data_IF_604794032548
#
_entry.id   IF_604794032548
#
_cell.length_a   1.000
_cell.length_b   1.000
_cell.length_c   1.000
_cell.angle_alpha   90.00
_cell.angle_beta   90.00
_cell.angle_gamma   90.00
#
_symmetry.space_group_name_H-M   'P 1'
#
loop_
_entity.id
_entity.type
_entity.pdbx_description
1 polymer ?
#
# COMPACT_ATOMS: atom_id res chain seq x y z
N UNK A 1 16.57 37.51 -1.47
CA UNK A 1 16.57 37.59 -2.64
C UNK A 1 17.91 37.13 -2.86
N UNK A 2 18.05 35.25 -3.68
CA UNK A 2 19.40 35.03 -4.08
C UNK A 2 19.15 33.90 -4.74
N UNK A 3 19.28 34.93 -6.06
CA UNK A 3 19.32 33.88 -7.27
C UNK A 3 20.62 33.97 -7.96
N UNK A 4 21.31 32.42 -8.25
CA UNK A 4 21.33 31.71 -9.49
C UNK A 4 23.29 30.77 -9.49
N UNK A 5 22.57 30.14 -10.38
CA UNK A 5 23.98 29.96 -10.79
C UNK A 5 23.50 29.35 -12.42
N UNK A 6 24.12 29.49 -13.37
CA UNK A 6 24.05 28.96 -14.78
C UNK A 6 25.16 28.43 -15.61
N UNK A 7 25.57 27.64 -16.81
CA UNK A 7 26.06 27.99 -17.96
C UNK A 7 25.30 26.87 -18.90
N UNK A 8 25.77 27.79 -20.06
CA UNK A 8 25.39 27.54 -21.29
C UNK A 8 26.08 26.59 -21.91
N UNK A 9 26.36 25.98 -23.24
CA UNK A 9 27.37 25.33 -23.53
C UNK A 9 26.48 24.25 -24.75
N UNK A 10 26.81 24.79 -25.76
CA UNK A 10 25.68 24.10 -27.01
C UNK A 10 27.56 23.62 -28.15
N UNK A 11 26.30 22.28 -28.46
CA UNK A 11 26.80 21.71 -29.91
C UNK A 11 25.21 21.17 -30.36
N UNK A 12 24.84 21.68 -31.78
CA UNK A 12 24.26 21.07 -32.15
C UNK A 12 25.12 19.90 -33.48
N UNK A 13 23.49 18.82 -32.83
CA UNK A 13 23.38 17.85 -34.31
C UNK A 13 22.35 17.31 -34.40
N UNK A 14 21.83 17.15 -35.89
CA UNK A 14 20.42 16.89 -36.56
C UNK A 14 19.75 15.74 -36.24
N UNK A 15 18.85 16.50 -36.38
CA UNK A 15 17.04 15.78 -36.53
C UNK A 15 17.10 14.52 -36.56
N UNK A 16 16.35 13.73 -35.49
CA UNK A 16 14.92 12.42 -35.77
C UNK A 16 14.05 13.03 -34.70
N UNK A 17 12.63 13.33 -35.80
CA UNK A 17 11.44 13.91 -35.08
C UNK A 17 11.30 12.38 -34.42
N UNK A 18 11.54 12.06 -33.56
CA UNK A 18 10.70 11.31 -32.44
C UNK A 18 9.71 12.01 -31.88
N UNK A 19 8.26 12.21 -31.84
CA UNK A 19 7.50 12.94 -30.99
C UNK A 19 6.51 11.73 -29.90
N UNK A 20 7.82 11.37 -29.00
CA UNK A 20 7.36 10.59 -28.14
C UNK A 20 6.75 12.32 -27.25
N UNK A 21 5.74 12.52 -27.10
CA UNK A 21 4.73 13.47 -26.47
C UNK A 21 4.53 12.34 -25.23
N UNK A 22 5.70 11.92 -24.34
CA UNK A 22 5.50 11.42 -22.91
C UNK A 22 6.09 12.81 -22.13
N UNK A 23 5.57 14.20 -22.37
CA UNK A 23 5.88 15.32 -21.48
C UNK A 23 4.49 15.82 -20.78
N UNK A 24 3.45 14.95 -20.21
CA UNK A 24 2.51 14.89 -19.44
C UNK A 24 3.06 14.59 -18.35
N UNK A 25 3.78 15.62 -17.37
CA UNK A 25 3.71 15.29 -16.04
C UNK A 25 2.25 15.11 -15.92
N UNK A 26 1.74 13.83 -15.15
CA UNK A 26 0.62 13.66 -14.58
C UNK A 26 0.94 14.54 -12.88
N UNK A 27 0.61 15.63 -13.59
CA UNK A 27 0.08 16.56 -12.06
C UNK A 27 -1.65 16.08 -11.59
N UNK A 28 -0.96 15.32 -10.23
CA UNK A 28 -2.49 14.26 -10.30
C UNK A 28 -3.63 15.25 -9.76
N UNK A 29 -2.99 16.49 -9.19
CA UNK A 29 -4.75 16.72 -9.20
C UNK A 29 -4.80 18.03 -10.29
N UNK A 30 -5.72 17.39 -11.04
CA UNK A 30 -6.59 18.47 -12.20
C UNK A 30 -7.35 18.87 -11.81
N UNK A 31 -7.93 20.68 -11.59
CA UNK A 31 -8.78 21.55 -11.66
C UNK A 31 -10.04 21.55 -13.04
N UNK A 32 -10.61 20.59 -13.02
CA UNK A 32 -11.49 20.79 -14.59
C UNK A 32 -12.79 21.50 -14.08
N UNK A 33 -13.26 22.90 -14.24
CA UNK A 33 -13.92 23.97 -13.90
C UNK A 33 -14.09 23.83 -12.35
N UNK A 34 -15.14 23.21 -11.68
CA UNK A 34 -15.62 23.50 -10.59
C UNK A 34 -15.25 22.38 -9.63
N UNK A 35 -14.44 21.26 -10.80
CA UNK A 35 -14.30 20.13 -10.38
C UNK A 35 -12.48 19.68 -10.13
N UNK A 36 -12.37 18.89 -9.26
CA UNK A 36 -11.26 18.29 -8.86
C UNK A 36 -11.00 16.83 -9.25
N UNK A 37 -9.78 16.92 -10.07
CA UNK A 37 -9.92 15.46 -10.23
C UNK A 37 -8.82 14.95 -9.89
N UNK A 38 -8.80 13.74 -9.07
CA UNK A 38 -7.17 13.12 -7.94
C UNK A 38 -7.35 11.86 -8.35
N UNK A 39 -5.93 11.62 -8.75
CA UNK A 39 -5.32 10.31 -9.17
C UNK A 39 -5.48 9.15 -7.71
N UNK A 40 -5.90 8.20 -7.77
CA UNK A 40 -6.10 6.93 -6.86
C UNK A 40 -5.20 5.96 -7.30
N UNK A 41 -4.49 5.56 -6.63
CA UNK A 41 -3.33 4.35 -6.88
C UNK A 41 -3.65 3.25 -6.30
N UNK A 42 -3.88 1.84 -6.54
CA UNK A 42 -4.13 0.69 -5.62
C UNK A 42 -3.40 -0.46 -6.18
N UNK A 43 -2.06 -1.22 -5.55
CA UNK A 43 -1.73 -2.13 -6.15
C UNK A 43 -2.36 -3.31 -5.85
N UNK A 44 -3.98 -3.43 -5.56
CA UNK A 44 -4.71 -4.46 -5.38
C UNK A 44 -5.35 -4.71 -6.29
N UNK A 45 -5.75 -5.71 -7.10
CA UNK A 45 -7.10 -6.48 -8.27
C UNK A 45 -8.53 -5.62 -7.35
N UNK A 46 -8.99 -4.87 -8.60
CA UNK A 46 -10.40 -4.28 -8.56
C UNK A 46 -11.33 -5.34 -7.98
N UNK A 47 -11.19 -6.55 -8.06
CA UNK A 47 -11.87 -7.69 -7.93
C UNK A 47 -11.71 -7.93 -6.14
N UNK A 48 -10.54 -7.53 -5.74
CA UNK A 48 -10.30 -8.09 -4.28
C UNK A 48 -11.21 -7.11 -2.86
N UNK A 49 -12.03 -7.81 -1.87
CA UNK A 49 -12.79 -6.86 -0.84
C UNK A 49 -11.86 -5.54 -0.83
N UNK A 50 -10.19 -5.29 -0.79
CA UNK A 50 -9.86 -3.69 -0.60
C UNK A 50 -9.91 -2.62 -2.20
N UNK A 51 -9.77 -3.87 -3.07
CA UNK A 51 -9.64 -2.57 -4.15
C UNK A 51 -11.50 -2.33 -4.44
N UNK A 52 -12.37 -3.41 -4.24
CA UNK A 52 -13.58 -3.18 -4.40
C UNK A 52 -14.11 -1.67 -3.75
N UNK A 53 -14.03 -2.11 -2.31
CA UNK A 53 -14.79 -0.67 -1.36
C UNK A 53 -13.85 0.39 -1.57
N UNK A 54 -12.51 0.65 -1.69
CA UNK A 54 -11.90 1.68 -2.19
C UNK A 54 -12.74 2.05 -3.50
N UNK A 55 -13.02 1.62 -4.61
CA UNK A 55 -13.31 1.49 -5.70
C UNK A 55 -14.64 2.81 -5.75
N UNK A 56 -15.81 1.53 -5.05
CA UNK A 56 -17.33 2.53 -4.66
C UNK A 56 -16.66 3.36 -3.03
N UNK A 57 -16.24 3.51 -2.64
CA UNK A 57 -16.28 4.86 -1.40
C UNK A 57 -15.62 6.09 -2.49
N UNK A 58 -14.61 5.70 -3.52
CA UNK A 58 -14.15 6.69 -4.23
C UNK A 58 -15.20 7.40 -5.24
N UNK A 59 -15.95 6.00 -5.95
CA UNK A 59 -16.62 7.15 -6.94
C UNK A 59 -17.98 6.72 -6.76
N UNK A 60 -18.85 6.69 -6.12
CA UNK A 60 -19.82 6.65 -5.64
C UNK A 60 -20.20 6.96 -4.02
N UNK A 61 -19.11 7.06 -2.77
CA UNK A 61 -19.96 7.67 -1.81
C UNK A 61 -19.50 8.97 -1.91
N UNK A 62 -18.11 9.71 -2.14
CA UNK A 62 -17.58 10.74 -2.18
C UNK A 62 -18.24 11.65 -3.33
N UNK A 63 -18.18 11.34 -4.66
CA UNK A 63 -18.40 11.88 -5.85
C UNK A 63 -20.14 12.47 -4.88
N UNK A 64 -20.81 11.46 -4.78
CA UNK A 64 -22.33 11.89 -4.16
C UNK A 64 -21.86 12.83 -2.64
N UNK A 65 -21.54 12.59 -1.89
CA UNK A 65 -20.91 13.88 -0.86
C UNK A 65 -20.90 15.17 -1.55
N UNK A 66 -19.50 14.86 -2.08
CA UNK A 66 -19.19 16.59 -2.91
C UNK A 66 -20.49 17.19 -3.82
N UNK A 67 -21.02 16.17 -4.33
CA UNK A 67 -22.05 17.12 -5.37
C UNK A 67 -21.59 17.00 -6.49
N UNK A 68 -20.28 15.96 -6.87
CA UNK A 68 -19.62 16.13 -7.79
C UNK A 68 -18.23 16.63 -8.26
N UNK A 69 -17.92 17.90 -7.31
CA UNK A 69 -17.02 18.40 -7.10
C UNK A 69 -15.61 17.85 -6.91
N UNK A 70 -15.68 16.68 -6.02
CA UNK A 70 -14.51 15.57 -6.30
C UNK A 70 -14.68 14.26 -7.23
N UNK A 71 -13.55 14.44 -8.36
CA UNK A 71 -13.87 12.71 -8.97
C UNK A 71 -12.71 12.29 -8.56
N UNK A 72 -12.54 10.92 -9.49
CA UNK A 72 -11.32 10.12 -9.17
C UNK A 72 -10.84 9.59 -10.39
N UNK A 73 -9.65 9.31 -10.94
CA UNK A 73 -9.21 8.59 -11.88
C UNK A 73 -8.63 7.46 -10.83
N UNK A 74 -9.07 6.27 -10.43
CA UNK A 74 -8.97 4.80 -10.07
C UNK A 74 -8.27 4.31 -10.65
N UNK A 75 -7.13 4.02 -10.22
CA UNK A 75 -6.02 2.96 -11.12
C UNK A 75 -5.57 1.75 -9.95
N UNK A 76 -6.43 0.30 -10.32
CA UNK A 76 -5.94 -0.64 -9.41
C UNK A 76 -5.43 -1.34 -9.89
N UNK A 77 -4.66 -2.85 -9.50
CA UNK A 77 -3.56 -3.99 -10.02
C UNK A 77 -2.58 -3.36 -10.00
N UNK A 78 -2.13 -2.55 -9.61
CA UNK A 78 -0.63 -1.89 -9.98
C UNK A 78 -0.48 -1.25 -11.35
N UNK A 79 -1.63 -0.99 -12.04
CA UNK A 79 -1.48 0.08 -12.98
C UNK A 79 -0.40 0.83 -12.86
N UNK A 80 -0.52 1.89 -11.82
CA UNK A 80 0.20 2.85 -12.25
C UNK A 80 1.36 2.76 -11.46
N UNK A 81 1.21 2.19 -9.82
CA UNK A 81 2.42 2.26 -9.07
C UNK A 81 2.17 0.45 -7.86
N UNK A 82 2.84 -0.12 -7.66
CA UNK A 82 3.20 -1.08 -6.76
C UNK A 82 3.30 -0.81 -5.84
N UNK A 83 2.50 -1.59 -4.28
CA UNK A 83 2.92 -1.94 -3.30
C UNK A 83 4.03 -0.94 -2.90
N UNK A 84 5.08 -1.37 -3.16
CA UNK A 84 6.67 -0.65 -2.58
C UNK A 84 7.06 0.95 -3.30
N UNK A 85 6.44 0.89 -3.89
CA UNK A 85 6.43 2.44 -4.69
C UNK A 85 5.03 3.51 -3.98
N UNK A 86 4.21 2.73 -2.76
CA UNK A 86 2.60 3.33 -3.52
C UNK A 86 3.12 4.76 -2.63
N UNK A 87 3.68 4.85 -0.87
CA UNK A 87 4.01 5.90 -0.19
C UNK A 87 4.85 6.62 -0.66
N UNK A 88 6.15 6.76 -1.79
CA UNK A 88 7.03 8.09 -1.94
C UNK A 88 6.61 8.56 -3.37
N UNK A 89 5.37 7.40 -4.01
CA UNK A 89 5.02 8.18 -5.48
C UNK A 89 3.79 8.94 -4.95
N UNK A 90 2.98 8.85 -3.70
CA UNK A 90 2.57 10.02 -2.95
C UNK A 90 3.08 11.09 -2.97
N UNK A 91 4.09 10.67 -1.87
CA UNK A 91 4.70 12.24 -1.66
C UNK A 91 5.52 13.15 -2.95
N UNK A 92 5.74 12.68 -4.28
CA UNK A 92 6.32 12.99 -5.16
C UNK A 92 5.48 13.61 -6.10
N UNK A 93 4.05 13.22 -5.81
CA UNK A 93 2.90 13.85 -6.37
C UNK A 93 2.72 12.93 -7.88
N UNK A 94 3.28 11.63 -8.07
CA UNK A 94 2.74 10.41 -9.08
C UNK A 94 1.21 10.18 -8.93
N UNK A 95 0.65 9.89 -7.88
CA UNK A 95 -0.61 10.08 -7.35
C UNK A 95 -1.24 10.80 -6.46
N UNK A 96 -2.50 11.65 -6.22
CA UNK A 96 -2.90 11.97 -5.23
C UNK A 96 -2.87 11.58 -3.88
N UNK A 97 -3.10 9.67 -4.32
CA UNK A 97 -3.72 9.13 -3.22
C UNK A 97 -3.69 7.72 -3.21
N UNK A 98 -2.93 6.92 -2.21
CA UNK A 98 -3.25 5.32 -2.92
C UNK A 98 -3.01 4.78 -1.33
N UNK A 99 -3.74 3.03 -1.68
CA UNK A 99 -3.43 1.92 -0.77
C UNK A 99 -2.11 1.94 -0.60
N UNK A 100 -1.81 2.12 0.94
CA UNK A 100 -0.65 2.30 1.53
C UNK A 100 -0.23 1.14 2.62
N UNK A 101 0.30 0.05 2.51
CA UNK A 101 0.44 -1.02 3.91
C UNK A 101 1.65 -0.23 4.60
N UNK A 102 1.41 0.12 6.10
CA UNK A 102 2.97 0.47 6.71
C UNK A 102 4.15 -0.87 6.79
N UNK A 103 5.32 0.10 6.17
CA UNK A 103 6.11 -0.90 6.21
C UNK A 103 7.51 0.03 6.27
N UNK A 104 8.63 -0.97 7.27
CA UNK A 104 9.83 -0.64 7.64
C UNK A 104 10.70 0.18 6.59
N UNK A 105 10.75 -0.98 5.44
CA UNK A 105 11.30 -0.05 4.19
C UNK A 105 11.50 1.25 4.22
N UNK A 106 10.07 1.93 4.38
CA UNK A 106 9.94 3.11 3.89
C UNK A 106 10.19 4.57 5.19
N UNK A 107 10.75 3.67 6.41
CA UNK A 107 11.12 4.49 7.43
C UNK A 107 10.08 4.60 8.32
N UNK A 108 9.27 3.38 8.52
CA UNK A 108 7.76 3.26 9.57
C UNK A 108 8.77 2.31 10.16
N UNK A 109 9.06 2.57 11.55
CA UNK A 109 9.43 2.04 12.80
C UNK A 109 8.46 1.79 13.31
N UNK A 110 8.07 3.28 14.23
CA UNK A 110 7.40 3.54 15.46
C UNK A 110 5.86 2.81 15.05
N UNK A 111 5.56 3.00 13.23
CA UNK A 111 4.12 2.47 13.31
C UNK A 111 4.28 1.31 12.94
N UNK A 112 5.17 0.14 13.18
CA UNK A 112 4.89 -1.27 12.94
C UNK A 112 4.82 -1.61 14.45
N UNK A 113 4.67 -1.04 15.16
CA UNK A 113 4.00 -1.50 16.49
C UNK A 113 2.48 -1.68 16.76
N UNK A 114 1.75 -1.89 15.12
CA UNK A 114 0.48 -2.37 15.01
C UNK A 114 0.57 -3.95 14.36
N UNK A 115 1.86 -4.04 13.81
CA UNK A 115 2.18 -5.58 13.19
C UNK A 115 2.44 -6.99 14.50
N UNK A 116 2.19 -6.17 15.45
CA UNK A 116 2.86 -7.50 16.26
C UNK A 116 1.99 -8.50 16.72
N UNK A 117 2.58 -9.40 16.77
CA UNK A 117 1.55 -10.76 17.73
C UNK A 117 0.81 -10.47 18.82
N UNK A 118 -0.14 -10.78 18.75
CA UNK A 118 -0.55 -11.03 19.93
C UNK A 118 -1.30 -9.72 20.34
N UNK A 119 -1.87 -8.99 19.98
CA UNK A 119 -2.25 -7.58 20.22
C UNK A 119 -3.88 -7.53 20.77
N UNK A 120 -4.72 -8.84 20.27
CA UNK A 120 -5.49 -9.06 20.76
C UNK A 120 -6.23 -7.81 20.61
N UNK A 121 -6.82 -7.24 19.54
CA UNK A 121 -7.81 -6.09 18.88
C UNK A 121 -8.96 -6.86 19.27
N UNK A 122 -9.92 -6.07 20.04
CA UNK A 122 -11.39 -6.68 20.12
C UNK A 122 -12.10 -6.59 18.82
N UNK A 123 -11.79 -5.73 17.58
CA UNK A 123 -12.67 -5.67 16.87
C UNK A 123 -11.72 -4.82 15.92
N UNK A 124 -11.85 -4.73 14.27
CA UNK A 124 -10.99 -3.95 13.67
C UNK A 124 -11.93 -2.62 13.66
N UNK A 125 -13.05 -2.23 13.99
CA UNK A 125 -13.20 -0.67 14.20
C UNK A 125 -12.79 0.39 15.71
N UNK A 126 -12.18 -1.45 16.63
CA UNK A 126 -11.43 -0.72 17.78
C UNK A 126 -9.74 -0.87 17.63
N UNK A 127 -9.44 -1.01 16.99
CA UNK A 127 -8.50 -0.82 16.45
C UNK A 127 -7.97 -0.04 15.81
N UNK A 128 -8.82 0.45 14.95
CA UNK A 128 -8.51 1.94 14.17
C UNK A 128 -8.87 2.88 15.11
N UNK A 129 -9.84 2.77 16.08
CA UNK A 129 -9.67 3.95 17.00
C UNK A 129 -8.48 3.86 18.08
N UNK A 130 -7.97 3.13 18.63
CA UNK A 130 -6.89 2.98 19.40
C UNK A 130 -5.75 3.25 18.32
N UNK A 131 -5.09 2.87 17.27
CA UNK A 131 -4.36 3.43 16.23
C UNK A 131 -4.49 5.18 16.34
N UNK A 132 -5.86 5.70 15.65
CA UNK A 132 -5.85 7.07 15.96
C UNK A 132 -5.73 7.48 17.33
N UNK A 133 -5.76 6.98 18.10
CA UNK A 133 -5.12 7.51 19.55
C UNK A 133 -3.76 7.07 19.71
N UNK A 134 -3.04 6.00 19.58
CA UNK A 134 -1.57 6.63 18.81
C UNK A 134 -1.10 7.16 18.46
N UNK A 135 -1.43 7.41 17.28
CA UNK A 135 -0.87 8.78 16.55
C UNK A 135 -1.21 10.30 17.02
N UNK A 136 -2.60 10.06 17.83
CA UNK A 136 -2.76 11.34 18.85
C UNK A 136 -1.73 11.58 19.86
N UNK A 137 -1.30 10.48 20.49
CA UNK A 137 -0.77 10.28 21.68
C UNK A 137 0.73 10.66 21.24
N UNK A 138 0.98 9.57 20.39
CA UNK A 138 2.81 9.63 19.96
C UNK A 138 2.96 10.24 18.96
N UNK A 139 3.33 11.72 18.89
CA UNK A 139 3.81 12.28 18.23
C UNK A 139 5.10 11.73 16.95
N UNK A 140 5.86 10.85 17.11
CA UNK A 140 6.40 9.96 16.19
C UNK A 140 5.99 9.26 15.44
N UNK A 141 4.96 8.42 15.86
CA UNK A 141 4.30 7.63 14.90
C UNK A 141 3.36 8.48 13.84
N UNK A 142 3.28 9.59 14.17
CA UNK A 142 2.44 10.64 13.37
C UNK A 142 3.52 11.09 12.43
N UNK A 143 4.26 11.57 12.55
CA UNK A 143 5.82 11.90 12.12
C UNK A 143 6.25 11.15 11.46
N UNK A 144 6.14 9.83 11.08
CA UNK A 144 6.70 8.74 9.74
C UNK A 144 5.98 8.97 8.84
N UNK A 145 3.90 9.61 8.86
CA UNK A 145 3.50 10.11 7.74
C UNK A 145 4.34 11.27 7.18
N UNK A 146 5.05 12.16 7.13
CA UNK A 146 5.59 13.00 6.91
C UNK A 146 5.81 13.17 5.44
N UNK A 147 5.07 13.97 5.00
CA UNK A 147 5.13 14.60 3.13
C UNK A 147 3.89 13.88 2.54
N UNK A 148 2.83 12.74 3.68
CA UNK A 148 1.60 12.97 3.47
C UNK A 148 0.63 12.76 4.56
N UNK A 149 -0.41 12.56 3.69
CA UNK A 149 -1.96 12.63 5.15
C UNK A 149 -2.68 11.53 4.65
N UNK A 150 -2.61 10.20 5.90
CA UNK A 150 -3.16 9.22 6.28
C UNK A 150 -4.24 9.73 6.57
N UNK A 151 -5.28 10.02 5.72
CA UNK A 151 -6.37 10.32 5.10
C UNK A 151 -7.73 9.31 6.07
N UNK A 152 -7.12 7.69 5.65
CA UNK A 152 -8.46 6.78 5.80
C UNK A 152 -7.28 5.51 6.85
N UNK A 153 -7.58 4.64 7.34
CA UNK A 153 -6.73 3.54 7.76
C UNK A 153 -7.51 2.55 7.97
N UNK A 154 -7.43 0.76 8.02
CA UNK A 154 -8.36 0.19 8.15
C UNK A 154 -7.01 -0.83 8.93
N UNK A 155 -7.12 -1.57 9.91
CA UNK A 155 -6.50 -2.91 10.56
C UNK A 155 -7.09 -3.86 9.48
N UNK A 156 -6.07 -4.58 8.96
CA UNK A 156 -5.97 -5.63 8.91
C UNK A 156 -7.34 -7.49 9.31
N UNK A 157 -7.86 -8.22 9.18
CA UNK A 157 -8.32 -8.88 9.90
C UNK A 157 -7.17 -9.73 10.65
N UNK A 158 -7.06 -10.59 11.17
CA UNK A 158 -6.23 -11.35 11.96
C UNK A 158 -5.76 -12.32 11.13
N UNK A 159 -4.43 -12.93 11.23
CA UNK A 159 -3.72 -13.56 10.42
C UNK A 159 -3.82 -14.88 10.61
N UNK A 160 -4.05 -15.85 9.64
CA UNK A 160 -4.40 -17.26 9.63
C UNK A 160 -3.16 -18.26 9.31
N UNK A 161 -3.09 -19.17 9.89
CA UNK A 161 -2.25 -19.98 8.76
C UNK A 161 -3.45 -20.92 8.46
N UNK A 162 -2.84 -20.91 6.89
CA UNK A 162 -4.06 -21.96 5.91
C UNK A 162 -3.06 -23.09 5.46
N UNK A 163 -3.75 -24.29 5.34
CA UNK A 163 -3.19 -25.37 5.23
C UNK A 163 -4.29 -26.00 4.15
N UNK A 164 -3.84 -26.64 3.22
CA UNK A 164 -4.63 -27.22 2.01
C UNK A 164 -5.06 -28.49 2.47
N UNK A 165 -6.74 -28.97 1.86
CA UNK A 165 -7.01 -30.24 2.38
C UNK A 165 -6.21 -31.34 2.48
N UNK A 166 -4.80 -31.91 2.25
CA UNK A 166 -3.91 -32.79 2.29
C UNK A 166 -2.98 -32.38 3.09
N UNK A 167 -2.96 -31.41 3.57
CA UNK A 167 -2.18 -31.33 4.50
C UNK A 167 -2.37 -31.40 5.99
N UNK A 168 -1.94 -31.50 7.15
CA UNK A 168 -2.33 -32.08 8.68
C UNK A 168 -2.97 -30.74 8.86
N UNK A 169 -3.66 -30.52 9.63
CA UNK A 169 -4.52 -30.02 10.26
C UNK A 169 -3.56 -29.73 11.91
N UNK A 170 -3.22 -28.16 11.78
CA UNK A 170 -2.79 -27.20 12.76
C UNK A 170 -4.05 -27.13 14.21
N UNK A 171 -3.57 -28.02 14.92
CA UNK A 171 -4.14 -27.40 16.51
C UNK A 171 -3.28 -27.18 17.68
N UNK A 172 -2.09 -27.55 17.38
CA UNK A 172 -0.67 -26.83 18.35
C UNK A 172 0.16 -26.09 17.73
N UNK A 173 0.82 -25.53 18.72
CA UNK A 173 2.15 -24.72 18.37
C UNK A 173 3.26 -26.24 17.69
N UNK A 174 3.10 -27.17 18.45
CA UNK A 174 3.84 -28.19 17.75
C UNK A 174 3.79 -28.66 16.98
N UNK A 175 2.49 -28.91 15.77
CA UNK A 175 1.87 -29.36 14.41
C UNK A 175 2.68 -28.68 13.47
N UNK A 176 2.90 -27.32 13.61
CA UNK A 176 4.07 -26.49 13.44
C UNK A 176 5.44 -26.81 12.73
N UNK A 177 5.95 -27.34 13.71
CA UNK A 177 7.54 -28.05 13.51
C UNK A 177 8.11 -28.42 12.40
N UNK A 178 8.53 -27.98 11.50
CA UNK A 178 9.20 -28.21 10.59
C UNK A 178 7.95 -28.28 8.98
N UNK A 179 6.75 -27.74 9.29
CA UNK A 179 5.90 -27.51 8.65
C UNK A 179 6.14 -26.65 7.17
N UNK A 180 6.51 -26.50 6.19
CA UNK A 180 6.31 -25.35 5.29
C UNK A 180 5.77 -24.81 5.08
N UNK A 181 5.71 -23.01 5.42
CA UNK A 181 4.36 -22.12 4.94
C UNK A 181 4.92 -20.97 4.24
N UNK A 182 4.12 -20.80 3.53
CA UNK A 182 4.57 -19.93 2.34
C UNK A 182 4.52 -18.42 3.46
N UNK A 183 5.27 -17.66 2.95
CA UNK A 183 5.21 -16.33 3.87
C UNK A 183 5.77 -15.05 3.02
N UNK A 184 5.19 -13.55 3.47
CA UNK A 184 5.89 -12.79 3.06
C UNK A 184 6.37 -11.76 4.17
N UNK A 185 7.51 -10.68 3.59
CA UNK A 185 7.41 -9.95 4.59
C UNK A 185 7.60 -10.15 6.27
N UNK A 186 7.01 -9.44 7.34
CA UNK A 186 7.74 -9.75 8.61
C UNK A 186 6.87 -11.23 8.78
N UNK A 187 6.05 -11.51 8.34
CA UNK A 187 5.58 -13.18 8.47
C UNK A 187 6.63 -13.92 8.55
N UNK A 188 7.61 -13.69 7.51
CA UNK A 188 9.12 -15.46 7.28
C UNK A 188 9.61 -14.77 8.92
N UNK A 189 9.14 -13.99 9.47
CA UNK A 189 10.27 -13.93 11.43
C UNK A 189 9.75 -14.73 12.21
N UNK A 190 8.07 -14.29 12.10
CA UNK A 190 7.15 -14.92 12.93
C UNK A 190 6.75 -16.78 12.40
N UNK A 191 6.89 -17.00 11.32
CA UNK A 191 6.61 -18.20 10.83
C UNK A 191 7.83 -19.27 11.65
N UNK A 192 9.24 -18.64 11.74
CA UNK A 192 10.36 -19.42 11.96
C UNK A 192 10.42 -18.80 13.66
N UNK A 193 9.88 -17.90 14.22
CA UNK A 193 9.90 -18.17 15.57
C UNK A 193 8.72 -19.02 16.37
N UNK A 194 7.87 -19.45 15.64
CA UNK A 194 6.87 -20.64 15.60
C UNK A 194 6.77 -21.90 15.73
N UNK A 195 8.65 -22.45 15.16
CA UNK A 195 9.18 -23.39 14.84
C UNK A 195 8.63 -24.08 13.75
N UNK A 196 8.49 -23.16 12.66
CA UNK A 196 8.05 -23.55 11.40
C UNK A 196 9.09 -23.79 10.23
N UNK A 197 9.20 -24.05 9.18
CA UNK A 197 9.84 -23.77 7.99
C UNK A 197 9.26 -22.43 6.95
N UNK A 198 9.53 -21.38 7.07
CA UNK A 198 9.25 -20.19 6.47
C UNK A 198 9.80 -20.65 4.91
N UNK A 199 8.81 -20.01 3.87
CA UNK A 199 9.41 -20.16 2.09
C UNK A 199 8.52 -18.76 1.88
N UNK A 200 9.43 -18.16 2.10
CA UNK A 200 9.22 -16.32 1.25
C UNK A 200 8.84 -16.74 -0.46
N UNK A 201 7.46 -16.40 -0.62
CA UNK A 201 6.92 -16.12 -2.07
C UNK A 201 6.26 -14.80 -2.31
N UNK A 202 5.99 -14.85 -3.71
CA UNK A 202 5.42 -13.64 -3.73
C UNK A 202 3.83 -13.96 -3.91
N UNK A 203 2.84 -12.67 -3.28
CA UNK A 203 1.49 -13.80 -3.14
C UNK A 203 0.66 -14.02 -4.23
N UNK A 204 1.20 -13.11 -5.29
CA UNK A 204 0.85 -13.73 -7.17
C UNK A 204 1.09 -15.71 -7.60
N UNK A 205 2.33 -15.71 -6.72
CA UNK A 205 2.76 -17.35 -7.05
C UNK A 205 2.33 -18.09 -6.03
N UNK A 206 1.24 -18.06 -4.73
CA UNK A 206 1.17 -18.74 -4.44
C UNK A 206 0.19 -19.82 -4.47
N UNK A 207 -0.30 -19.59 -5.37
CA UNK A 207 -1.15 -20.68 -5.68
C UNK A 207 -0.53 -21.67 -6.40
N UNK A 208 0.54 -21.20 -7.44
CA UNK A 208 1.42 -22.24 -8.15
C UNK A 208 2.61 -22.43 -7.51
N UNK A 209 2.65 -22.28 -6.00
CA UNK A 209 3.75 -22.95 -5.14
C UNK A 209 3.13 -24.03 -4.26
N UNK A 210 1.60 -23.33 -4.04
CA UNK A 210 0.85 -24.55 -3.36
C UNK A 210 0.29 -25.99 -4.23
N UNK A 211 0.29 -25.63 -5.62
CA UNK A 211 -0.09 -26.73 -6.16
C UNK A 211 1.26 -27.64 -7.04
N UNK A 212 2.08 -26.66 -6.85
CA UNK A 212 3.26 -27.99 -7.12
C UNK A 212 3.89 -28.84 -6.43
N UNK A 213 3.51 -28.66 -5.02
CA UNK A 213 3.27 -29.60 -3.71
C UNK A 213 4.05 -31.19 -4.23
#
# INVERSE_FOLDING_TARGET
MGFKRWIVGGVVFSLVIGLFVFGGTLSALEKKGDTYVLVYSDHNPSISPPGRSAVRWLTEVVSKRTGGKVEFKVITGGGLMGEAEAFRGVQSGIADMALYVVNARDGFIANMVVTLPFMGWPSREKANEIYRKLMDKHPEIKKEWEGVVPFAYSMMPETHIHTTKRAKVVKTVADLNKMKILTTGEHTTIVKAIGATPVEVPIGDWYTALERR
#
